data_IF_542759582630
#
_entry.id   IF_542759582630
#
_cell.length_a   1.000
_cell.length_b   1.000
_cell.length_c   1.000
_cell.angle_alpha   90.00
_cell.angle_beta   90.00
_cell.angle_gamma   90.00
#
_symmetry.space_group_name_H-M   'P 1'
#
loop_
_entity.id
_entity.type
_entity.pdbx_description
1 polymer ?
#
# COMPACT_ATOMS: atom_id res chain seq x y z
N UNK A 1 -11.22 5.99 -10.49
CA UNK A 1 -11.35 4.67 -10.17
C UNK A 1 -12.43 3.98 -9.45
N UNK A 2 -12.48 3.55 -8.29
CA UNK A 2 -13.31 3.30 -7.16
C UNK A 2 -14.30 3.67 -6.80
N UNK A 3 -15.47 3.72 -6.48
CA UNK A 3 -16.34 4.34 -5.93
C UNK A 3 -16.72 3.38 -4.82
N UNK A 4 -16.64 3.78 -3.38
CA UNK A 4 -16.66 2.70 -2.23
C UNK A 4 -18.28 3.34 -1.79
N UNK A 5 -19.19 2.53 -1.91
CA UNK A 5 -20.52 2.60 -1.06
C UNK A 5 -20.44 3.14 0.55
N UNK A 6 -21.22 3.73 1.03
CA UNK A 6 -21.40 4.35 1.89
C UNK A 6 -22.00 2.88 2.85
N UNK A 7 -21.89 3.10 3.98
CA UNK A 7 -22.83 1.80 4.50
C UNK A 7 -24.06 2.48 5.25
N UNK A 8 -24.21 3.58 5.37
CA UNK A 8 -25.64 4.27 5.48
C UNK A 8 -26.40 3.90 4.16
N UNK A 9 -26.14 3.29 3.01
CA UNK A 9 -27.17 2.70 1.70
C UNK A 9 -27.25 1.59 1.82
N UNK A 10 -26.69 0.63 2.98
CA UNK A 10 -26.62 -1.05 3.20
C UNK A 10 -28.10 -1.18 3.19
N UNK A 11 -29.27 -1.90 2.81
CA UNK A 11 -30.50 -2.39 3.50
C UNK A 11 -30.30 -3.55 4.03
N UNK A 12 -29.44 -3.94 4.75
CA UNK A 12 -29.32 -5.30 5.33
C UNK A 12 -28.06 -4.83 6.11
N UNK A 13 -27.88 -5.58 7.62
CA UNK A 13 -26.37 -5.70 8.57
C UNK A 13 -25.58 -6.49 7.32
N UNK A 14 -24.71 -6.02 6.87
CA UNK A 14 -23.54 -6.58 6.51
C UNK A 14 -22.48 -7.33 7.19
N UNK A 15 -22.93 -7.06 8.69
CA UNK A 15 -22.36 -8.11 9.56
C UNK A 15 -22.74 -9.94 9.40
N UNK A 16 -24.08 -9.90 9.21
CA UNK A 16 -24.83 -10.52 9.01
C UNK A 16 -24.81 -11.40 7.63
N UNK A 17 -24.21 -10.66 6.60
CA UNK A 17 -24.07 -10.93 5.12
C UNK A 17 -23.64 -11.83 4.82
N UNK A 18 -22.74 -12.85 6.29
CA UNK A 18 -21.34 -13.73 5.51
C UNK A 18 -20.10 -13.00 4.85
N UNK A 19 -18.76 -13.90 4.83
CA UNK A 19 -18.02 -13.60 4.32
C UNK A 19 -17.15 -14.61 3.52
N UNK A 20 -17.74 -15.78 3.26
CA UNK A 20 -17.41 -16.64 2.45
C UNK A 20 -18.41 -17.05 1.38
N UNK A 21 -17.84 -17.78 0.15
CA UNK A 21 -18.78 -17.91 -0.74
C UNK A 21 -20.01 -18.43 -0.27
N UNK A 22 -20.09 -19.76 0.44
CA UNK A 22 -21.22 -19.89 1.07
C UNK A 22 -22.10 -19.19 2.24
N UNK A 23 -21.67 -18.82 2.45
CA UNK A 23 -21.88 -17.48 3.56
C UNK A 23 -23.21 -16.35 2.94
N UNK A 24 -22.11 -15.53 1.84
CA UNK A 24 -22.97 -14.54 1.18
C UNK A 24 -23.77 -14.96 0.91
N UNK A 25 -24.81 -13.73 1.15
CA UNK A 25 -26.17 -13.45 0.02
C UNK A 25 -25.90 -12.00 -0.88
N UNK A 26 -25.39 -12.71 -2.29
CA UNK A 26 -24.81 -12.04 -3.43
C UNK A 26 -26.27 -11.15 -3.80
N UNK A 27 -27.24 -11.72 -3.56
CA UNK A 27 -28.44 -10.51 -3.94
C UNK A 27 -28.53 -9.11 -3.16
N UNK A 28 -28.22 -9.33 -2.19
CA UNK A 28 -27.89 -7.63 -0.81
C UNK A 28 -26.95 -7.21 -1.87
N UNK A 29 -26.15 -7.38 -2.20
CA UNK A 29 -24.89 -6.67 -2.81
C UNK A 29 -25.31 -6.18 -3.94
N UNK A 30 -25.93 -6.81 -5.16
CA UNK A 30 -26.29 -6.50 -6.60
C UNK A 30 -27.24 -5.29 -6.22
N UNK A 31 -27.97 -5.74 -5.49
CA UNK A 31 -29.63 -4.51 -5.00
C UNK A 31 -28.87 -3.07 -4.99
N UNK A 32 -27.73 -2.80 -3.97
CA UNK A 32 -27.46 -1.83 -3.36
C UNK A 32 -25.92 -1.43 -4.51
N UNK A 33 -26.40 -2.30 -6.00
CA UNK A 33 -24.97 -1.80 -6.69
C UNK A 33 -23.81 -1.72 -6.86
N UNK A 34 -23.43 -2.61 -5.59
CA UNK A 34 -21.81 -3.27 -5.34
C UNK A 34 -21.32 -4.44 -6.78
N UNK A 35 -20.61 -3.66 -7.45
CA UNK A 35 -19.72 -4.70 -8.39
C UNK A 35 -18.87 -5.80 -7.65
N UNK A 36 -18.24 -5.35 -7.15
CA UNK A 36 -17.15 -5.47 -6.06
C UNK A 36 -17.03 -6.13 -4.67
N UNK A 37 -17.07 -7.12 -4.08
CA UNK A 37 -17.32 -7.12 -2.50
C UNK A 37 -15.92 -7.71 -2.14
N UNK A 38 -14.75 -7.10 -0.98
CA UNK A 38 -13.70 -7.63 -0.30
C UNK A 38 -14.39 -7.69 0.74
N UNK A 39 -14.05 -8.68 1.57
CA UNK A 39 -14.43 -9.53 2.82
C UNK A 39 -13.37 -10.38 3.52
N UNK A 40 -12.89 -10.15 4.62
CA UNK A 40 -12.07 -10.91 5.70
C UNK A 40 -11.99 -11.80 6.61
N UNK A 41 -11.07 -12.14 7.09
CA UNK A 41 -10.94 -12.65 8.74
C UNK A 41 -9.64 -11.87 9.46
N UNK A 42 -9.75 -11.89 10.24
CA UNK A 42 -9.10 -11.79 11.21
C UNK A 42 -8.53 -11.67 12.40
N UNK A 43 -7.41 -12.37 12.41
CA UNK A 43 -6.94 -13.14 13.95
C UNK A 43 -5.63 -12.75 14.32
N UNK A 44 -5.50 -12.74 16.02
CA UNK A 44 -4.28 -12.19 16.46
C UNK A 44 -3.71 -12.99 17.59
N UNK A 45 -2.79 -13.46 17.25
CA UNK A 45 -2.43 -14.41 18.99
C UNK A 45 -1.14 -13.94 19.11
N UNK A 46 -0.32 -13.56 20.20
CA UNK A 46 0.99 -13.41 20.79
C UNK A 46 1.60 -11.88 19.59
N UNK A 47 1.07 -11.11 19.49
CA UNK A 47 1.36 -10.10 18.29
C UNK A 47 1.62 -10.63 16.88
N UNK A 48 1.25 -12.29 16.95
CA UNK A 48 1.22 -11.84 15.26
C UNK A 48 -0.20 -12.35 14.66
N UNK A 49 -0.51 -12.13 13.72
CA UNK A 49 -1.29 -11.89 13.22
C UNK A 49 -1.72 -12.60 11.93
N UNK A 50 -3.16 -13.06 11.59
CA UNK A 50 -3.47 -14.18 10.37
C UNK A 50 -4.75 -13.22 9.68
N UNK A 51 -4.42 -13.01 8.44
CA UNK A 51 -5.41 -11.79 7.89
C UNK A 51 -5.86 -12.34 6.69
N UNK A 52 -6.97 -13.23 6.54
CA UNK A 52 -7.45 -13.87 5.20
C UNK A 52 -8.46 -12.51 4.63
N UNK A 53 -7.84 -12.47 3.24
CA UNK A 53 -8.67 -11.20 2.69
C UNK A 53 -9.11 -11.74 1.39
N UNK A 54 -10.43 -11.59 0.84
CA UNK A 54 -11.06 -12.57 -0.45
C UNK A 54 -12.25 -11.21 -0.71
N UNK A 55 -11.20 -10.90 -2.33
CA UNK A 55 -12.65 -10.67 -3.46
C UNK A 55 -13.57 -11.43 -4.21
N UNK A 56 -14.24 -10.92 -4.40
CA UNK A 56 -15.87 -11.29 -5.17
C UNK A 56 -16.53 -10.69 -6.34
N UNK A 57 -16.39 -11.12 -7.27
CA UNK A 57 -17.71 -10.64 -8.39
C UNK A 57 -19.00 -10.61 -7.89
N UNK A 58 -20.19 -10.04 -7.32
CA UNK A 58 -21.04 -9.93 -6.57
C UNK A 58 -21.86 -10.33 -8.10
N UNK A 59 -21.55 -10.02 -9.27
CA UNK A 59 -22.82 -10.07 -10.57
C UNK A 59 -22.59 -12.22 -10.89
N UNK A 60 -21.27 -12.18 -10.58
CA UNK A 60 -20.99 -13.86 -11.11
C UNK A 60 -21.19 -14.68 -9.98
N UNK A 61 -21.43 -14.00 -8.55
CA UNK A 61 -21.59 -15.00 -7.61
C UNK A 61 -20.65 -15.91 -7.37
N UNK A 62 -18.98 -15.14 -7.55
CA UNK A 62 -17.89 -16.01 -7.54
C UNK A 62 -16.50 -15.49 -6.92
N UNK A 63 -15.76 -16.01 -6.20
CA UNK A 63 -14.60 -15.34 -5.75
C UNK A 63 -13.50 -15.57 -6.92
N UNK A 64 -13.26 -14.36 -6.81
CA UNK A 64 -11.83 -13.64 -7.57
C UNK A 64 -10.55 -13.90 -7.12
N UNK A 65 -10.37 -13.11 -6.20
CA UNK A 65 -9.13 -13.44 -5.10
C UNK A 65 -9.32 -14.14 -4.22
N UNK A 66 -8.24 -14.82 -3.40
CA UNK A 66 -8.13 -15.44 -2.44
C UNK A 66 -7.05 -15.46 -1.62
N UNK A 67 -6.78 -14.65 -0.69
CA UNK A 67 -5.13 -14.74 0.04
C UNK A 67 -5.14 -14.53 1.61
N UNK A 68 -4.35 -15.44 2.42
CA UNK A 68 -4.24 -15.45 3.52
C UNK A 68 -2.72 -15.13 3.79
N UNK A 69 -2.08 -13.95 4.35
CA UNK A 69 -1.03 -13.38 4.91
C UNK A 69 -0.95 -14.18 6.54
N UNK A 70 0.44 -13.84 7.18
CA UNK A 70 0.64 -13.95 8.37
C UNK A 70 1.80 -13.37 8.32
N UNK A 71 2.09 -12.38 10.10
CA UNK A 71 3.05 -11.66 10.53
C UNK A 71 2.79 -11.46 11.40
N UNK A 72 3.39 -10.35 12.03
CA UNK A 72 4.09 -9.31 12.89
C UNK A 72 2.33 -8.69 12.63
N UNK A 73 2.20 -8.09 14.15
CA UNK A 73 1.05 -6.73 14.10
C UNK A 73 1.39 -5.48 13.36
N UNK A 74 2.80 -5.51 13.41
CA UNK A 74 3.30 -4.31 12.89
C UNK A 74 3.63 -4.01 11.30
N UNK A 75 3.21 -5.22 10.49
CA UNK A 75 3.39 -5.59 9.35
C UNK A 75 1.45 -5.29 8.93
N UNK A 76 0.70 -5.61 9.59
CA UNK A 76 -0.24 -5.25 8.85
C UNK A 76 -0.72 -4.30 7.69
N UNK A 77 -0.03 -3.11 7.76
CA UNK A 77 -0.28 -2.16 7.19
C UNK A 77 -0.07 -2.61 5.61
N UNK A 78 1.56 -3.33 5.60
CA UNK A 78 1.79 -4.03 4.69
C UNK A 78 1.19 -5.21 3.64
N UNK A 79 0.48 -5.95 4.94
CA UNK A 79 -0.42 -6.92 4.14
C UNK A 79 -1.48 -6.23 3.14
N UNK A 80 -2.33 -5.33 3.98
CA UNK A 80 -3.26 -4.74 3.46
C UNK A 80 -2.89 -4.17 1.91
N UNK A 81 -1.58 -3.46 2.06
CA UNK A 81 -1.29 -2.93 0.83
C UNK A 81 -0.66 -3.68 -0.36
N UNK A 82 -0.50 -4.98 -0.10
CA UNK A 82 -0.44 -6.31 -0.90
C UNK A 82 -1.46 -6.67 -1.77
N UNK A 83 -2.34 -7.02 -0.24
CA UNK A 83 -3.73 -7.52 -0.92
C UNK A 83 -4.23 -6.35 -2.49
N UNK A 84 -4.30 -5.07 -1.89
CA UNK A 84 -4.89 -4.09 -2.70
C UNK A 84 -3.88 -3.69 -3.90
N UNK A 85 -2.65 -4.29 -3.69
CA UNK A 85 -1.79 -4.79 -5.03
C UNK A 85 -2.00 -5.64 -6.09
N UNK A 86 -2.65 -7.13 -5.45
CA UNK A 86 -3.49 -7.91 -6.05
C UNK A 86 -4.76 -7.49 -6.73
N UNK A 87 -5.46 -7.19 -5.62
CA UNK A 87 -6.67 -6.41 -6.14
C UNK A 87 -6.78 -5.42 -7.60
N UNK A 88 -5.71 -4.47 -7.74
CA UNK A 88 -5.70 -3.68 -8.84
C UNK A 88 -5.09 -4.67 -9.80
N UNK A 89 -4.08 -5.20 -9.82
CA UNK A 89 -3.30 -6.06 -10.77
C UNK A 89 -4.57 -6.78 -11.20
N UNK A 90 -5.31 -7.27 -10.63
CA UNK A 90 -6.46 -8.32 -11.39
C UNK A 90 -7.39 -8.11 -12.14
N UNK A 91 -8.07 -6.35 -11.89
CA UNK A 91 -8.74 -4.91 -12.45
C UNK A 91 -7.58 -4.38 -13.99
N UNK A 92 -6.50 -4.40 -13.68
CA UNK A 92 -5.93 -3.57 -15.07
C UNK A 92 -4.76 -4.17 -15.42
N UNK A 93 -4.33 -5.65 -14.88
CA UNK A 93 -3.15 -6.21 -15.34
C UNK A 93 -1.98 -5.52 -14.86
N UNK A 94 -2.20 -4.50 -13.62
CA UNK A 94 -0.69 -3.85 -12.95
C UNK A 94 -1.08 -3.58 -11.63
N UNK A 95 0.20 -3.54 -10.97
CA UNK A 95 -0.38 -3.95 -9.99
C UNK A 95 -0.30 -2.47 -8.70
N UNK A 96 -0.16 -1.62 -9.76
CA UNK A 96 -0.26 -0.53 -9.74
C UNK A 96 1.06 0.45 -8.06
N UNK A 97 0.81 1.27 -7.41
CA UNK A 97 1.54 2.48 -6.89
C UNK A 97 1.89 1.81 -5.04
N UNK A 98 0.72 0.76 -4.80
CA UNK A 98 1.01 0.26 -3.73
C UNK A 98 2.28 -0.62 -3.42
N UNK A 99 3.17 -0.22 -2.19
CA UNK A 99 4.47 -0.58 -2.17
C UNK A 99 5.42 0.34 -2.55
N UNK A 100 5.04 1.34 -3.62
CA UNK A 100 6.33 1.98 -4.34
C UNK A 100 6.75 3.32 -2.87
N UNK A 101 7.68 3.62 -3.29
CA UNK A 101 8.27 5.07 -1.83
C UNK A 101 8.35 6.37 -3.09
N UNK A 102 8.36 7.87 -2.27
CA UNK A 102 8.16 8.56 -3.15
C UNK A 102 10.15 9.46 -2.11
N UNK A 103 10.66 9.59 -3.54
CA UNK A 103 11.95 10.60 -2.72
C UNK A 103 11.18 11.88 -3.03
N UNK A 104 11.48 12.83 -2.01
CA UNK A 104 11.64 14.01 -2.16
C UNK A 104 12.42 15.19 -1.55
N UNK A 105 12.71 16.19 -1.66
CA UNK A 105 13.92 17.06 -0.90
C UNK A 105 12.98 17.81 -0.07
N UNK A 106 13.66 18.16 1.68
CA UNK A 106 12.94 19.17 2.57
C UNK A 106 13.65 19.76 3.18
N UNK A 107 13.74 20.62 3.11
CA UNK A 107 14.46 21.42 4.44
C UNK A 107 14.11 21.46 5.59
N UNK A 108 12.92 20.73 6.75
CA UNK A 108 12.66 20.87 7.69
C UNK A 108 13.64 20.93 8.69
N UNK A 109 15.24 20.30 8.49
CA UNK A 109 16.14 19.82 9.24
C UNK A 109 17.44 21.31 9.02
N UNK A 110 16.97 22.14 8.42
CA UNK A 110 18.04 23.29 8.26
C UNK A 110 18.07 23.57 6.93
N UNK A 111 19.07 22.27 6.35
CA UNK A 111 19.87 22.17 5.11
C UNK A 111 18.40 21.12 4.36
N UNK A 112 18.75 21.60 3.28
CA UNK A 112 17.89 20.57 1.97
C UNK A 112 18.51 18.74 2.07
N UNK A 113 18.10 18.19 2.21
CA UNK A 113 18.76 16.76 2.84
C UNK A 113 17.49 16.03 1.68
N UNK A 114 17.39 15.02 1.39
CA UNK A 114 16.07 13.94 0.59
C UNK A 114 15.70 13.05 1.32
N UNK A 115 15.11 13.04 1.83
CA UNK A 115 13.29 12.57 2.64
C UNK A 115 12.77 11.04 1.87
N UNK A 116 12.49 10.55 2.35
CA UNK A 116 11.87 8.92 1.53
C UNK A 116 10.35 8.78 2.25
N UNK A 117 9.18 8.79 1.77
CA UNK A 117 7.81 8.36 2.49
C UNK A 117 7.35 6.90 1.35
N UNK A 118 6.06 6.40 1.69
CA UNK A 118 5.02 5.62 1.51
C UNK A 118 4.90 6.48 0.19
N UNK A 119 4.10 6.10 -0.83
CA UNK A 119 3.11 6.48 -1.61
C UNK A 119 2.25 7.55 -1.65
N UNK A 120 2.12 6.90 -0.53
CA UNK A 120 0.85 7.94 0.44
C UNK A 120 0.89 8.48 1.31
N UNK A 121 2.50 9.04 1.47
CA UNK A 121 2.90 10.10 2.19
C UNK A 121 3.16 9.47 3.88
N UNK A 122 3.04 8.05 3.55
CA UNK A 122 3.39 7.02 5.43
C UNK A 122 4.80 7.19 5.89
N UNK A 123 4.66 7.31 6.99
CA UNK A 123 6.10 7.29 7.75
C UNK A 123 7.57 7.91 6.52
N UNK A 124 7.47 9.34 6.65
CA UNK A 124 8.47 9.84 6.11
C UNK A 124 9.33 10.02 6.79
N UNK A 125 10.89 9.96 6.07
CA UNK A 125 12.00 9.38 6.60
C UNK A 125 13.65 10.36 5.82
N UNK A 126 13.86 10.61 6.81
CA UNK A 126 15.66 11.36 6.14
C UNK A 126 16.05 10.13 5.48
N UNK A 127 16.81 10.40 4.37
CA UNK A 127 17.81 9.40 3.94
C UNK A 127 19.13 10.17 3.96
N UNK A 128 19.13 11.08 3.59
CA UNK A 128 20.50 11.87 3.90
C UNK A 128 20.47 12.78 4.93
N UNK A 129 21.63 13.08 5.89
CA UNK A 129 22.17 13.74 6.48
C UNK A 129 23.86 14.32 6.06
N UNK A 130 23.76 14.78 5.33
CA UNK A 130 25.05 15.96 4.45
C UNK A 130 25.09 17.36 5.00
N UNK A 131 24.67 17.14 5.81
CA UNK A 131 24.65 18.84 6.47
C UNK A 131 24.61 20.09 5.42
N UNK A 132 24.59 19.65 3.86
CA UNK A 132 24.79 20.56 2.82
C UNK A 132 23.49 20.48 2.44
N UNK A 133 23.62 21.57 1.33
CA UNK A 133 22.30 21.28 0.13
C UNK A 133 22.26 19.84 -0.92
N UNK A 134 21.16 18.95 -0.80
CA UNK A 134 21.24 17.83 -1.22
C UNK A 134 20.10 17.81 -2.41
N UNK A 135 19.80 17.73 -3.35
CA UNK A 135 19.10 18.01 -4.21
C UNK A 135 18.93 16.78 -5.68
N UNK A 136 17.87 16.88 -6.37
CA UNK A 136 17.45 16.05 -7.26
C UNK A 136 17.59 14.59 -7.17
N UNK A 137 16.99 13.81 -6.04
CA UNK A 137 17.03 12.27 -5.63
C UNK A 137 16.14 11.63 -7.29
N UNK A 138 17.01 10.26 -7.85
CA UNK A 138 16.96 9.51 -8.84
C UNK A 138 17.09 8.31 -7.99
N UNK A 139 15.87 7.36 -8.25
CA UNK A 139 15.99 6.05 -8.38
C UNK A 139 16.35 5.07 -9.43
N UNK A 140 17.01 4.25 -8.51
CA UNK A 140 17.85 3.31 -10.45
C UNK A 140 16.44 2.40 -10.20
N UNK A 141 15.84 1.76 -11.07
CA UNK A 141 15.04 0.99 -11.83
C UNK A 141 14.55 -0.42 -11.04
N UNK A 142 15.40 -0.95 -10.53
CA UNK A 142 15.32 -1.86 -9.32
C UNK A 142 15.10 -1.18 -7.78
N UNK A 143 15.22 0.14 -7.69
CA UNK A 143 14.98 0.72 -6.27
C UNK A 143 16.07 0.40 -5.14
N UNK A 144 16.71 -0.15 -5.66
CA UNK A 144 18.04 -0.72 -4.71
C UNK A 144 18.78 0.80 -4.43
N UNK A 145 19.19 1.45 -5.53
CA UNK A 145 20.31 2.84 -5.14
C UNK A 145 19.82 4.18 -6.14
N UNK A 146 20.24 5.23 -5.41
CA UNK A 146 19.76 6.06 -5.25
C UNK A 146 20.27 7.03 -5.73
N UNK A 147 20.52 8.27 -6.79
CA UNK A 147 21.58 8.87 -7.32
C UNK A 147 21.16 10.46 -6.61
N UNK A 148 21.68 11.10 -6.59
CA UNK A 148 21.33 12.39 -6.08
C UNK A 148 22.69 13.32 -6.44
N UNK A 149 22.30 14.64 -6.54
CA UNK A 149 23.58 16.35 -5.93
C UNK A 149 23.42 16.37 -4.27
N UNK A 150 24.80 16.27 -4.33
CA UNK A 150 24.96 17.11 -3.16
C UNK A 150 26.78 18.24 -2.69
N UNK A 151 26.24 19.31 -2.01
CA UNK A 151 27.06 20.18 -1.76
C UNK A 151 27.89 20.14 -0.66
N UNK A 152 28.43 18.73 -0.25
CA UNK A 152 29.08 18.40 0.98
C UNK A 152 30.08 18.71 0.92
N UNK A 153 30.97 18.47 -0.40
CA UNK A 153 32.17 18.71 -0.46
C UNK A 153 32.45 20.18 -1.04
N UNK A 154 31.63 20.82 -0.94
CA UNK A 154 31.94 22.57 -1.20
C UNK A 154 31.30 22.37 -2.47
N UNK A 155 31.53 21.54 -3.88
CA UNK A 155 30.74 21.67 -5.23
C UNK A 155 30.08 20.76 -5.54
N UNK A 156 29.05 20.80 -6.41
CA UNK A 156 27.64 20.25 -6.66
C UNK A 156 28.42 19.16 -6.91
N UNK A 157 28.25 17.57 -6.49
CA UNK A 157 28.76 16.27 -6.71
C UNK A 157 27.60 15.31 -6.86
N UNK A 158 27.36 14.79 -7.90
CA UNK A 158 26.52 13.02 -7.77
C UNK A 158 27.64 11.79 -7.21
N UNK A 159 26.52 11.61 -6.13
CA UNK A 159 26.19 10.69 -5.69
C UNK A 159 25.58 9.47 -5.49
N UNK A 160 25.79 8.43 -5.43
CA UNK A 160 25.04 7.45 -5.47
C UNK A 160 25.19 6.63 -3.95
N UNK A 161 24.20 6.28 -4.12
CA UNK A 161 24.22 5.81 -2.33
C UNK A 161 23.15 4.18 -2.62
N UNK A 162 23.57 3.04 -2.07
CA UNK A 162 23.07 2.00 -1.37
C UNK A 162 22.19 1.71 -0.57
N UNK A 163 20.42 1.67 -0.73
CA UNK A 163 19.23 1.67 -0.19
C UNK A 163 18.95 0.43 1.13
N UNK A 164 19.74 -1.04 0.62
CA UNK A 164 19.72 -2.23 0.79
C UNK A 164 21.14 -2.43 2.40
N UNK A 165 21.58 -1.38 1.93
CA UNK A 165 22.93 -1.13 3.08
C UNK A 165 22.53 -0.31 4.19
N UNK A 166 21.78 0.24 4.33
CA UNK A 166 21.19 1.80 4.87
C UNK A 166 22.23 2.27 6.04
#
# INVERSE_FOLDING_TARGET
>A
YFKILDRGSFLFDPERSGVTLATINFQNWTVVGAELLITGFYEERNDRISVELRLFDTFKARRVIGKKYTGSKSNQRSIILRFCGDVINYLTGNRGVFGSKIAFVSNGTGNKEIYTCAFDGYNPGRLTSNNAITLFPAWSSDGKWMAFTSYKAGNPDLYIRNLDQG
#
